data_IF_834305679541
#
_entry.id   IF_834305679541
#
_cell.length_a   1.000
_cell.length_b   1.000
_cell.length_c   1.000
_cell.angle_alpha   90.00
_cell.angle_beta   90.00
_cell.angle_gamma   90.00
#
_symmetry.space_group_name_H-M   'P 1'
#
loop_
_entity.id
_entity.type
_entity.pdbx_description
1 polymer ?
#
# COMPACT_ATOMS: atom_id res chain seq x y z
N UNK A 1 5.00 71.25 -8.16
CA UNK A 1 5.07 70.98 -6.35
C UNK A 1 4.16 70.73 -5.92
N UNK A 2 3.89 69.24 -5.10
CA UNK A 2 4.45 68.75 -4.18
C UNK A 2 3.47 69.38 -3.02
N UNK A 3 2.37 68.83 -2.17
CA UNK A 3 3.28 68.25 -1.35
C UNK A 3 2.12 66.56 -0.97
N UNK A 4 2.87 65.55 -0.14
CA UNK A 4 1.92 64.41 0.16
C UNK A 4 1.00 64.34 1.16
N UNK A 5 0.38 62.91 0.70
CA UNK A 5 -0.27 62.44 2.43
C UNK A 5 0.33 60.89 1.98
N UNK A 6 0.77 60.57 3.42
CA UNK A 6 1.32 59.02 3.59
C UNK A 6 0.48 58.13 4.00
N UNK A 7 -0.39 57.75 3.00
CA UNK A 7 -0.99 56.75 3.14
C UNK A 7 -0.43 55.42 3.73
N UNK A 8 -0.42 54.85 5.00
CA UNK A 8 0.17 53.61 5.07
C UNK A 8 -0.31 52.47 4.11
N UNK A 9 0.68 51.21 3.34
CA UNK A 9 -0.03 50.14 2.76
C UNK A 9 -0.56 48.97 4.45
N UNK A 10 -1.50 48.66 5.14
CA UNK A 10 -1.34 47.69 5.36
C UNK A 10 -0.79 46.08 5.28
N UNK A 11 0.58 46.08 5.58
CA UNK A 11 1.48 45.02 5.14
C UNK A 11 -0.06 43.45 5.83
N UNK A 12 -0.49 42.80 5.00
CA UNK A 12 -1.17 41.76 5.19
C UNK A 12 -0.20 40.82 5.74
N UNK A 13 -0.10 40.40 6.94
CA UNK A 13 0.79 39.64 7.61
C UNK A 13 0.89 38.15 7.07
N UNK A 14 1.27 37.62 6.55
CA UNK A 14 2.06 36.37 6.48
C UNK A 14 1.60 35.42 7.70
N UNK A 15 0.31 35.03 7.96
CA UNK A 15 -0.26 33.89 8.97
C UNK A 15 -0.16 32.45 8.49
N UNK A 16 -0.19 32.62 7.07
CA UNK A 16 -0.02 30.98 6.50
C UNK A 16 1.15 30.29 6.83
N UNK A 17 2.93 31.05 6.68
CA UNK A 17 3.91 30.21 6.87
C UNK A 17 4.64 29.69 8.07
N UNK A 18 3.81 30.66 9.39
CA UNK A 18 3.85 29.85 10.96
C UNK A 18 2.98 28.52 11.35
N UNK A 19 2.05 28.24 10.56
CA UNK A 19 1.34 27.23 10.96
C UNK A 19 2.30 25.64 10.72
N UNK A 20 2.57 25.75 9.32
CA UNK A 20 4.05 24.84 8.86
C UNK A 20 4.89 24.09 9.86
N UNK A 21 5.63 25.12 10.88
CA UNK A 21 6.61 25.18 11.22
C UNK A 21 6.45 24.45 12.62
N UNK A 22 5.53 23.38 13.02
CA UNK A 22 4.93 22.75 14.00
C UNK A 22 4.29 21.56 14.11
N UNK A 23 4.44 21.31 12.54
CA UNK A 23 3.44 19.99 12.08
C UNK A 23 4.70 18.29 12.61
N UNK A 24 4.16 17.37 13.06
CA UNK A 24 5.21 16.56 12.84
C UNK A 24 5.28 15.76 11.50
N UNK A 25 6.22 14.86 11.01
CA UNK A 25 6.51 14.46 9.95
C UNK A 25 5.91 12.82 9.91
N UNK A 26 4.26 12.60 9.18
CA UNK A 26 4.09 11.25 9.26
C UNK A 26 4.92 10.04 9.06
N UNK A 27 6.33 10.24 8.46
CA UNK A 27 6.96 8.85 8.23
C UNK A 27 7.58 8.82 9.61
N UNK A 28 8.02 9.86 10.53
CA UNK A 28 8.61 9.40 11.78
C UNK A 28 8.08 9.23 13.15
N UNK A 29 6.94 10.10 12.93
CA UNK A 29 5.73 10.29 13.83
C UNK A 29 4.93 8.90 14.49
N UNK A 30 4.83 8.58 15.33
CA UNK A 30 5.11 9.13 16.83
C UNK A 30 6.72 8.42 17.00
N UNK A 31 7.47 9.61 17.64
CA UNK A 31 8.98 9.04 17.51
C UNK A 31 8.98 8.02 19.00
N UNK A 32 9.41 6.74 18.94
CA UNK A 32 10.02 6.41 20.32
C UNK A 32 10.74 7.33 20.97
N UNK A 33 9.95 7.93 22.05
CA UNK A 33 11.28 8.26 23.32
C UNK A 33 11.63 7.06 23.58
N UNK A 34 13.07 7.58 23.30
CA UNK A 34 13.89 6.01 24.16
C UNK A 34 13.94 6.78 25.41
N UNK A 35 13.38 5.53 25.76
CA UNK A 35 13.06 5.80 27.74
C UNK A 35 14.70 5.75 28.46
N UNK A 36 15.07 6.95 28.17
CA UNK A 36 16.47 7.23 28.75
C UNK A 36 15.87 7.89 30.35
N UNK A 37 16.04 7.00 31.38
CA UNK A 37 16.05 7.64 32.52
C UNK A 37 14.78 7.53 33.41
N UNK A 38 14.18 5.91 34.15
CA UNK A 38 13.74 6.61 35.52
C UNK A 38 12.81 7.34 35.58
N UNK A 39 11.37 6.59 35.18
CA UNK A 39 10.24 6.99 35.19
C UNK A 39 9.40 5.76 34.83
N UNK A 40 8.17 5.51 36.05
CA UNK A 40 7.50 4.29 35.73
C UNK A 40 6.48 4.73 34.64
N UNK A 41 6.76 3.90 33.66
CA UNK A 41 5.63 4.10 32.56
C UNK A 41 3.77 4.01 33.18
N UNK A 42 3.33 5.21 32.93
CA UNK A 42 2.00 5.22 33.00
C UNK A 42 0.70 4.13 33.06
N UNK A 43 0.13 3.27 33.58
CA UNK A 43 -0.66 2.73 33.16
C UNK A 43 -1.42 2.74 31.80
N UNK A 44 -1.05 1.21 30.72
CA UNK A 44 -1.71 1.97 29.46
C UNK A 44 -3.25 2.51 29.22
N UNK A 45 -3.88 2.04 29.77
CA UNK A 45 -5.41 3.12 30.57
C UNK A 45 -5.12 4.59 30.11
N UNK A 46 -3.90 4.97 30.73
CA UNK A 46 -3.34 6.44 30.37
C UNK A 46 -2.59 6.87 29.52
N UNK A 47 -1.64 6.12 28.84
CA UNK A 47 -0.89 6.10 27.63
C UNK A 47 -1.79 7.05 26.85
N UNK A 48 -2.86 6.57 26.28
CA UNK A 48 -3.28 7.40 24.80
C UNK A 48 -3.87 8.47 25.21
N UNK A 49 -4.53 9.13 27.09
CA UNK A 49 -4.72 10.26 27.06
C UNK A 49 -2.84 10.73 27.14
N UNK A 50 -2.12 10.61 27.88
CA UNK A 50 -1.11 10.88 27.81
C UNK A 50 -0.66 11.66 26.46
N UNK A 51 -0.61 10.95 25.63
CA UNK A 51 -0.15 10.58 23.95
C UNK A 51 -1.17 12.04 24.06
N UNK A 52 -2.22 12.03 23.65
CA UNK A 52 -3.10 13.18 23.19
C UNK A 52 -2.92 14.55 23.72
N UNK A 53 -2.92 14.28 25.78
CA UNK A 53 -2.31 15.27 26.09
C UNK A 53 -1.04 16.27 25.54
N UNK A 54 -0.37 15.37 24.98
CA UNK A 54 1.09 15.61 24.26
C UNK A 54 1.23 16.61 23.04
N UNK A 55 0.45 15.55 21.75
CA UNK A 55 0.19 15.87 20.85
C UNK A 55 -0.43 16.43 19.73
N UNK A 56 -1.53 16.18 20.90
CA UNK A 56 -3.42 16.82 19.92
C UNK A 56 -3.62 17.74 20.45
N UNK A 57 -4.63 18.60 19.39
CA UNK A 57 -4.92 19.68 20.18
C UNK A 57 -6.66 19.35 19.78
N UNK A 58 -7.39 20.02 21.04
CA UNK A 58 -8.60 19.35 21.49
C UNK A 58 -9.68 19.93 20.37
N UNK A 59 -10.09 19.44 19.31
CA UNK A 59 -11.55 19.93 18.53
C UNK A 59 -12.87 20.68 18.61
N UNK A 60 -12.95 19.23 20.01
CA UNK A 60 -14.74 19.54 20.86
C UNK A 60 -14.03 19.12 22.13
N UNK A 61 -13.86 19.94 23.03
CA UNK A 61 -13.98 19.66 24.14
C UNK A 61 -15.64 19.11 24.22
N UNK A 62 -15.68 18.55 25.81
CA UNK A 62 -16.83 17.65 26.35
C UNK A 62 -17.88 19.29 26.65
N UNK A 63 -18.38 19.84 25.53
CA UNK A 63 -19.82 20.34 25.97
C UNK A 63 -20.67 19.21 26.14
N UNK A 64 -21.97 19.84 26.46
CA UNK A 64 -22.87 19.14 27.38
C UNK A 64 -24.06 18.40 25.70
N UNK A 65 -23.64 18.69 24.91
CA UNK A 65 -23.70 18.19 23.44
C UNK A 65 -23.36 16.72 23.22
N UNK A 66 -22.36 16.19 23.87
CA UNK A 66 -21.63 14.74 23.46
C UNK A 66 -21.88 14.09 24.98
N UNK A 67 -22.13 13.51 25.33
CA UNK A 67 -22.72 12.86 26.28
C UNK A 67 -21.36 11.56 26.30
N UNK A 68 -21.01 10.89 25.41
CA UNK A 68 -20.23 9.67 24.85
C UNK A 68 -18.72 10.00 24.36
N UNK A 69 -18.58 10.82 23.75
CA UNK A 69 -17.72 11.56 22.43
C UNK A 69 -16.09 12.43 22.75
N UNK A 70 -15.49 12.51 22.65
CA UNK A 70 -14.38 13.65 22.53
C UNK A 70 -13.47 13.13 21.35
N UNK A 71 -13.43 14.57 20.99
CA UNK A 71 -12.22 14.55 19.77
C UNK A 71 -11.39 15.57 19.44
N UNK A 72 -10.20 14.78 19.48
CA UNK A 72 -8.99 15.67 18.95
C UNK A 72 -8.37 15.17 17.37
N UNK A 73 -7.22 16.20 17.15
CA UNK A 73 -6.83 16.21 16.27
C UNK A 73 -5.28 16.48 16.10
N UNK A 74 -4.62 15.94 15.35
CA UNK A 74 -2.70 15.79 15.10
C UNK A 74 -2.66 16.18 13.67
N UNK A 75 -2.22 17.32 13.41
CA UNK A 75 -1.82 17.75 12.56
C UNK A 75 -0.12 16.79 11.59
N UNK A 76 -0.40 16.36 10.76
CA UNK A 76 1.07 15.62 10.29
C UNK A 76 1.27 16.34 8.88
N UNK A 77 2.27 16.52 8.41
CA UNK A 77 3.23 16.63 7.35
C UNK A 77 3.42 15.66 6.63
N UNK A 78 3.00 15.11 5.21
CA UNK A 78 3.08 14.07 4.45
C UNK A 78 4.93 14.15 4.69
N UNK A 79 5.48 13.01 4.18
CA UNK A 79 6.49 12.78 4.13
C UNK A 79 7.09 13.05 2.39
N UNK A 80 8.10 13.42 1.94
CA UNK A 80 8.49 13.85 0.55
C UNK A 80 8.45 12.73 -0.22
N UNK A 81 7.10 12.65 -1.05
CA UNK A 81 6.66 11.79 -1.85
C UNK A 81 8.08 11.81 -3.49
N UNK A 82 8.45 10.75 -3.96
CA UNK A 82 9.37 10.77 -4.99
C UNK A 82 8.74 10.92 -6.42
N UNK A 83 7.58 11.61 -6.24
CA UNK A 83 7.03 11.92 -7.65
C UNK A 83 6.73 12.98 -8.24
N UNK A 84 8.22 13.91 -7.63
CA UNK A 84 8.39 15.21 -8.04
C UNK A 84 7.02 16.18 -7.44
N UNK A 85 6.15 15.46 -6.93
CA UNK A 85 4.99 17.01 -6.97
C UNK A 85 5.43 17.53 -5.61
N UNK A 86 4.92 19.00 -5.41
CA UNK A 86 5.11 19.85 -4.53
C UNK A 86 4.05 19.43 -3.27
N UNK A 87 4.31 18.23 -2.65
CA UNK A 87 3.33 18.08 -1.22
C UNK A 87 3.26 18.88 0.01
N UNK A 88 4.77 19.92 -0.24
CA UNK A 88 4.90 20.61 0.67
C UNK A 88 3.55 21.59 1.10
N UNK A 89 2.34 21.72 0.61
CA UNK A 89 1.59 22.43 1.40
C UNK A 89 0.46 21.48 1.64
N UNK A 90 0.62 20.32 1.60
CA UNK A 90 -0.57 18.99 1.93
C UNK A 90 -0.41 18.49 3.82
N UNK A 91 -1.61 18.63 4.10
CA UNK A 91 -1.66 18.59 6.01
C UNK A 91 -2.27 16.64 5.59
N UNK A 92 -1.79 16.23 6.80
CA UNK A 92 -2.58 14.84 6.76
C UNK A 92 -3.39 15.15 8.16
N UNK A 93 -4.40 15.04 8.69
CA UNK A 93 -5.08 15.06 9.65
C UNK A 93 -5.46 13.66 10.11
N UNK A 94 -5.06 13.54 11.61
CA UNK A 94 -5.77 12.19 12.27
C UNK A 94 -6.38 13.01 13.30
N UNK A 95 -7.48 12.32 13.21
CA UNK A 95 -8.57 12.35 14.08
C UNK A 95 -8.81 11.31 15.40
N UNK A 96 -8.94 11.65 16.41
CA UNK A 96 -8.90 10.90 17.00
C UNK A 96 -10.20 10.78 18.17
N UNK A 97 -10.95 9.71 17.89
CA UNK A 97 -12.37 10.20 18.48
C UNK A 97 -12.12 8.76 19.98
N UNK A 98 -12.45 9.77 21.36
CA UNK A 98 -12.48 9.08 22.43
C UNK A 98 -14.35 8.36 22.41
N UNK A 99 -14.67 7.30 22.82
CA UNK A 99 -15.27 6.53 22.87
C UNK A 99 -16.13 6.12 24.42
N UNK A 100 -16.40 6.54 25.13
CA UNK A 100 -17.06 6.14 26.59
C UNK A 100 -18.16 5.23 26.45
N UNK A 101 -17.85 3.83 26.41
CA UNK A 101 -18.50 2.89 26.26
C UNK A 101 -19.56 2.16 27.23
N UNK A 102 -19.28 3.01 28.56
CA UNK A 102 -20.38 2.72 29.19
C UNK A 102 -21.32 4.15 29.47
N UNK A 103 -21.23 5.09 28.58
CA UNK A 103 -22.15 6.03 28.06
C UNK A 103 -22.45 6.03 26.93
N UNK A 104 -22.33 5.31 25.87
CA UNK A 104 -23.04 5.20 24.46
C UNK A 104 -23.94 4.19 24.53
N UNK A 105 -24.74 4.47 23.13
CA UNK A 105 -25.84 3.44 23.17
C UNK A 105 -26.07 2.70 22.70
N UNK A 106 -24.31 2.64 22.03
CA UNK A 106 -23.80 0.81 21.35
C UNK A 106 -23.53 -0.08 22.49
N UNK A 107 -23.07 -0.80 21.72
CA UNK A 107 -22.68 -2.38 22.48
C UNK A 107 -21.73 -2.18 22.69
N UNK A 108 -21.20 -2.66 24.44
CA UNK A 108 -20.64 -2.60 25.32
C UNK A 108 -19.41 -3.36 25.14
N UNK A 109 -20.12 -4.05 24.04
CA UNK A 109 -18.80 -5.16 23.73
C UNK A 109 -18.02 -4.70 22.34
N UNK A 110 -17.14 -5.24 21.83
CA UNK A 110 -16.47 -4.89 20.68
C UNK A 110 -16.61 -6.52 20.31
N UNK A 111 -17.16 -6.30 18.79
CA UNK A 111 -17.23 -7.22 17.94
C UNK A 111 -16.30 -7.74 17.45
N UNK A 112 -15.05 -6.86 16.87
CA UNK A 112 -13.63 -7.38 16.55
C UNK A 112 -12.91 -8.47 18.10
N UNK A 113 -12.70 -7.92 18.64
CA UNK A 113 -12.80 -8.52 20.06
C UNK A 113 -13.13 -9.30 20.14
N UNK A 114 -14.89 -9.87 20.42
CA UNK A 114 -15.32 -11.50 20.22
C UNK A 114 -15.20 -12.48 19.12
N UNK A 115 -14.80 -11.46 17.57
CA UNK A 115 -14.32 -12.65 16.33
C UNK A 115 -12.92 -13.12 17.04
N UNK A 116 -12.09 -12.35 17.30
CA UNK A 116 -10.73 -12.34 17.53
C UNK A 116 -10.66 -13.51 18.88
N UNK A 117 -11.58 -13.92 19.50
CA UNK A 117 -11.91 -14.73 20.88
C UNK A 117 -10.69 -13.83 22.12
N UNK A 118 -10.81 -12.48 22.18
CA UNK A 118 -10.83 -11.30 23.06
C UNK A 118 -11.53 -10.90 24.39
N UNK A 119 -12.93 -11.43 23.95
CA UNK A 119 -14.08 -11.32 24.67
C UNK A 119 -14.15 -11.73 25.97
N UNK A 120 -13.01 -12.81 26.22
CA UNK A 120 -13.08 -12.60 27.74
C UNK A 120 -12.54 -11.22 28.69
N UNK A 121 -11.85 -10.14 28.06
CA UNK A 121 -11.96 -8.95 29.12
C UNK A 121 -12.75 -8.33 29.03
N UNK A 122 -14.04 -8.25 29.51
CA UNK A 122 -15.34 -7.46 29.41
C UNK A 122 -15.28 -6.14 30.12
N UNK A 123 -14.13 -5.20 30.22
CA UNK A 123 -14.28 -4.12 30.91
C UNK A 123 -12.86 -3.50 30.19
N UNK A 124 -13.50 -2.42 29.04
CA UNK A 124 -12.58 -1.76 28.45
C UNK A 124 -13.81 -0.40 28.41
N UNK A 125 -13.56 0.92 29.41
CA UNK A 125 -14.38 1.46 29.62
C UNK A 125 -14.32 2.48 28.56
N UNK A 126 -13.02 2.53 27.62
CA UNK A 126 -12.93 3.42 26.60
C UNK A 126 -12.53 2.81 25.32
N UNK A 127 -12.57 3.02 24.33
CA UNK A 127 -12.17 3.05 22.88
C UNK A 127 -11.84 4.22 22.25
N UNK A 128 -10.57 4.31 21.84
CA UNK A 128 -10.05 5.43 20.70
C UNK A 128 -10.17 5.09 19.21
N UNK A 129 -10.84 5.77 18.88
CA UNK A 129 -10.71 5.31 17.23
C UNK A 129 -9.74 6.62 16.77
N UNK A 130 -8.20 6.04 16.08
CA UNK A 130 -7.48 6.52 14.98
C UNK A 130 -7.90 6.83 13.53
N UNK A 131 -8.48 7.83 12.94
CA UNK A 131 -8.78 8.13 11.70
C UNK A 131 -7.92 8.90 10.68
N UNK A 132 -7.66 8.75 9.70
CA UNK A 132 -7.27 9.51 8.77
C UNK A 132 -8.37 9.50 7.35
N UNK A 133 -8.84 10.51 7.41
CA UNK A 133 -10.00 10.58 6.29
C UNK A 133 -9.40 10.87 4.83
N UNK A 134 -10.33 10.12 3.51
CA UNK A 134 -10.06 10.49 2.65
C UNK A 134 -11.01 11.69 1.98
N UNK A 135 -10.42 12.43 2.22
CA UNK A 135 -10.80 13.95 1.74
C UNK A 135 -9.27 15.59 1.18
N UNK A 136 -9.75 15.46 0.09
CA UNK A 136 -8.56 16.06 -0.72
C UNK A 136 -8.32 17.78 0.29
N UNK A 137 -7.31 18.23 -0.34
CA UNK A 137 -6.62 19.46 0.12
C UNK A 137 -7.29 20.05 1.25
N UNK A 138 -6.36 19.89 2.47
CA UNK A 138 -6.12 20.47 3.73
C UNK A 138 -6.37 21.77 3.63
N UNK A 139 -7.31 22.75 3.18
CA UNK A 139 -7.63 24.15 3.37
C UNK A 139 -8.16 24.47 4.91
N UNK A 140 -8.97 23.65 5.02
CA UNK A 140 -9.44 23.91 6.15
C UNK A 140 -9.67 22.99 7.49
N UNK A 141 -9.44 23.83 8.52
CA UNK A 141 -8.95 22.89 9.82
C UNK A 141 -9.78 22.35 10.38
N UNK A 142 -11.62 22.12 9.51
CA UNK A 142 -12.70 21.64 10.11
C UNK A 142 -13.45 20.39 9.20
N UNK A 143 -12.68 19.34 8.63
CA UNK A 143 -12.79 18.25 8.39
C UNK A 143 -13.19 17.42 8.91
N UNK A 144 -14.89 16.92 8.85
CA UNK A 144 -15.61 16.18 9.89
C UNK A 144 -16.56 16.84 10.49
N UNK A 145 -16.71 18.31 10.60
CA UNK A 145 -17.95 19.38 11.28
C UNK A 145 -19.33 19.71 10.43
N UNK A 146 -19.17 19.17 8.98
CA UNK A 146 -20.25 19.45 7.99
C UNK A 146 -21.41 18.40 8.07
N UNK A 147 -22.68 19.01 8.66
CA UNK A 147 -23.54 17.81 8.02
C UNK A 147 -24.88 18.31 7.60
N UNK A 148 -25.25 17.80 6.74
CA UNK A 148 -26.40 18.07 5.53
C UNK A 148 -27.59 17.56 6.54
N UNK A 149 -28.53 18.70 6.83
CA UNK A 149 -29.48 18.55 7.56
C UNK A 149 -31.17 17.61 6.90
N UNK A 150 -31.41 16.77 8.36
CA UNK A 150 -32.21 15.86 7.46
C UNK A 150 -33.37 15.96 7.20
N UNK A 151 -33.86 17.75 7.68
CA UNK A 151 -35.22 18.04 7.51
C UNK A 151 -35.24 19.21 5.93
N UNK A 152 -33.80 19.82 5.69
CA UNK A 152 -34.09 20.97 4.80
C UNK A 152 -32.81 20.38 3.84
N UNK A 153 -32.24 19.83 3.63
CA UNK A 153 -30.79 19.45 3.51
C UNK A 153 -29.98 20.74 3.20
N UNK A 154 -29.76 21.53 3.79
CA UNK A 154 -28.48 22.61 4.20
C UNK A 154 -27.54 22.08 5.11
N UNK A 155 -26.72 22.27 4.70
CA UNK A 155 -25.36 21.82 5.21
C UNK A 155 -24.75 22.85 6.48
N UNK A 156 -24.74 22.70 7.60
CA UNK A 156 -24.21 23.29 8.34
C UNK A 156 -23.25 23.05 9.22
N UNK A 157 -22.15 23.62 10.23
CA UNK A 157 -20.78 23.41 10.71
C UNK A 157 -21.52 22.96 12.53
N UNK A 158 -21.66 21.71 12.55
CA UNK A 158 -22.27 21.52 13.97
C UNK A 158 -21.03 21.87 15.42
N UNK A 159 -19.99 22.73 14.93
CA UNK A 159 -19.73 23.84 16.15
C UNK A 159 -20.83 24.94 16.41
N UNK A 160 -21.51 24.76 15.63
CA UNK A 160 -22.36 26.46 15.66
C UNK A 160 -24.34 25.80 16.35
N UNK A 161 -24.08 24.36 16.57
CA UNK A 161 -25.16 24.11 17.78
C UNK A 161 -25.99 23.16 17.50
N UNK A 162 -26.66 22.26 18.19
CA UNK A 162 -27.60 20.80 17.85
C UNK A 162 -28.09 20.87 17.16
N UNK A 163 -28.66 22.42 16.65
CA UNK A 163 -30.25 22.18 16.14
C UNK A 163 -29.82 23.08 14.18
N UNK A 164 -30.68 22.77 13.74
CA UNK A 164 -30.42 23.01 12.18
C UNK A 164 -30.48 24.71 12.32
N UNK A 165 -29.66 25.47 11.36
CA UNK A 165 -30.22 26.78 12.00
C UNK A 165 -31.09 27.28 10.78
N UNK A 166 -31.54 26.74 9.48
CA UNK A 166 -32.65 26.88 8.45
C UNK A 166 -33.94 26.85 9.26
N UNK A 167 -34.26 25.38 9.71
CA UNK A 167 -35.31 24.48 9.92
C UNK A 167 -35.62 24.29 11.37
N UNK A 168 -34.65 24.64 12.87
CA UNK A 168 -34.23 24.39 13.95
C UNK A 168 -34.20 23.10 14.51
N UNK A 169 -34.49 22.11 13.61
CA UNK A 169 -34.97 20.58 13.76
C UNK A 169 -33.73 20.06 14.52
N UNK A 170 -33.93 19.66 15.62
CA UNK A 170 -32.33 18.82 16.62
C UNK A 170 -32.15 17.96 15.27
N UNK A 171 -30.27 18.19 15.18
CA UNK A 171 -29.77 17.35 14.43
C UNK A 171 -29.04 16.10 15.62
N UNK A 172 -29.60 14.81 15.01
CA UNK A 172 -28.91 13.55 15.76
C UNK A 172 -27.71 14.05 15.76
N UNK A 173 -26.63 14.20 16.28
CA UNK A 173 -25.19 14.55 15.89
C UNK A 173 -24.67 13.32 16.67
N UNK A 174 -24.72 12.45 17.42
CA UNK A 174 -24.39 11.01 18.10
C UNK A 174 -24.06 10.50 16.97
N UNK A 175 -25.84 9.77 16.10
CA UNK A 175 -25.49 9.07 15.23
C UNK A 175 -24.62 9.35 14.31
N UNK A 176 -24.69 10.44 13.69
CA UNK A 176 -23.80 11.35 12.86
C UNK A 176 -22.33 10.77 13.11
N UNK A 177 -22.21 11.43 14.46
CA UNK A 177 -20.61 10.78 14.50
C UNK A 177 -20.24 9.46 14.22
N UNK A 178 -21.32 8.54 14.52
CA UNK A 178 -21.27 7.18 14.30
C UNK A 178 -21.33 6.73 12.99
N UNK A 179 -21.73 7.37 12.11
CA UNK A 179 -21.87 6.68 10.52
C UNK A 179 -20.58 7.37 10.13
N UNK A 180 -20.50 8.26 10.60
CA UNK A 180 -18.74 8.87 10.44
C UNK A 180 -17.70 7.80 10.61
N UNK A 181 -18.05 7.09 11.82
CA UNK A 181 -16.67 5.88 12.50
C UNK A 181 -17.28 4.51 11.68
N UNK A 182 -18.64 4.38 10.90
CA UNK A 182 -18.58 3.44 9.86
C UNK A 182 -18.32 3.36 8.39
N UNK A 183 -17.58 4.94 8.05
CA UNK A 183 -17.35 5.07 6.58
C UNK A 183 -15.91 4.11 6.79
N UNK A 184 -16.09 3.68 5.40
CA UNK A 184 -15.28 2.57 4.80
C UNK A 184 -14.16 3.37 3.51
N UNK A 185 -14.34 4.93 3.58
CA UNK A 185 -13.07 5.24 2.96
C UNK A 185 -12.09 6.03 3.79
N UNK A 186 -12.27 5.81 4.90
CA UNK A 186 -11.25 6.32 5.74
C UNK A 186 -9.49 5.70 5.34
N UNK A 187 -8.49 6.49 5.12
CA UNK A 187 -7.05 6.21 4.70
C UNK A 187 -7.03 5.00 5.71
N UNK A 188 -6.96 5.95 7.05
CA UNK A 188 -6.27 4.84 8.38
C UNK A 188 -7.88 4.39 8.58
N UNK A 189 -8.17 3.83 9.68
CA UNK A 189 -9.43 3.39 10.49
C UNK A 189 -8.75 2.69 11.51
N UNK A 190 -7.96 2.74 12.81
CA UNK A 190 -7.50 2.02 13.68
C UNK A 190 -8.63 2.33 15.07
N UNK A 191 -8.66 0.97 15.63
CA UNK A 191 -9.44 1.28 17.55
C UNK A 191 -8.21 0.64 18.12
N UNK A 192 -8.23 1.19 19.52
CA UNK A 192 -7.04 1.22 20.58
C UNK A 192 -8.23 1.07 21.59
N UNK A 193 -7.79 0.07 22.13
CA UNK A 193 -9.16 -0.01 23.59
C UNK A 193 -7.90 0.26 24.69
N UNK A 194 -8.67 0.76 26.09
CA UNK A 194 -8.22 1.04 26.88
C UNK A 194 -7.48 0.04 27.72
N UNK A 195 -7.64 -1.11 27.28
CA UNK A 195 -7.30 -2.31 28.04
C UNK A 195 -5.67 -2.91 26.95
N UNK A 196 -5.22 -2.39 25.82
CA UNK A 196 -4.68 -2.50 25.34
C UNK A 196 -4.64 -3.59 23.74
N UNK A 197 -5.55 -3.55 24.15
CA UNK A 197 -6.06 -4.56 22.48
C UNK A 197 -6.21 -3.27 20.90
N UNK A 198 -5.95 -3.15 20.42
CA UNK A 198 -6.33 -2.63 19.46
C UNK A 198 -6.85 -3.63 17.81
N UNK A 199 -7.50 -3.22 16.64
CA UNK A 199 -7.84 -3.33 15.87
C UNK A 199 -7.71 -2.34 14.75
N UNK A 200 -7.23 -3.29 13.68
CA UNK A 200 -7.11 -2.60 12.28
C UNK A 200 -8.37 -2.73 11.59
N UNK A 201 -8.86 -1.42 11.30
CA UNK A 201 -10.18 -1.87 10.80
C UNK A 201 -10.24 -1.43 8.75
N UNK A 202 -9.24 0.01 8.83
CA UNK A 202 -9.47 0.28 7.09
C UNK A 202 -8.09 0.60 6.95
N UNK A 203 -7.20 0.13 5.77
CA UNK A 203 -6.09 0.90 5.16
C UNK A 203 -6.45 0.44 3.97
N UNK A 204 -6.48 1.96 3.11
CA UNK A 204 -7.09 2.52 1.95
C UNK A 204 -6.02 3.68 1.47
N UNK A 205 -4.69 2.86 1.02
CA UNK A 205 -3.73 3.64 0.23
C UNK A 205 -3.79 4.30 -0.65
N UNK A 206 -3.06 4.21 -2.25
CA UNK A 206 -3.19 5.04 -2.97
C UNK A 206 -4.93 4.03 -4.32
N UNK A 207 -4.25 2.95 -4.25
CA UNK A 207 -5.12 1.90 -4.36
C UNK A 207 -6.68 2.25 -3.88
N UNK A 208 -6.72 3.06 -2.70
CA UNK A 208 -7.82 3.42 -2.22
C UNK A 208 -8.55 4.93 -2.26
N UNK A 209 -7.71 5.30 -3.00
CA UNK A 209 -8.27 7.14 -3.47
C UNK A 209 -7.33 8.01 -2.88
N UNK A 210 -6.26 7.32 -2.09
CA UNK A 210 -4.96 8.82 -1.15
C UNK A 210 -4.39 8.89 -2.66
N UNK A 211 -4.22 10.39 -2.86
CA UNK A 211 -3.04 11.33 -3.73
C UNK A 211 -1.73 11.23 -3.18
N UNK A 212 -1.39 10.63 -1.98
CA UNK A 212 -0.09 10.88 -1.39
C UNK A 212 0.21 9.65 -0.66
N UNK A 213 -0.52 9.06 -0.01
CA UNK A 213 -0.15 8.36 1.00
C UNK A 213 -0.72 6.65 0.32
N UNK A 214 0.77 5.85 0.56
CA UNK A 214 0.75 4.53 0.22
C UNK A 214 0.12 3.64 1.36
N UNK A 215 -0.36 2.12 1.00
CA UNK A 215 -0.88 1.88 2.03
C UNK A 215 0.28 0.99 2.71
N UNK A 216 1.46 1.50 2.26
CA UNK A 216 2.53 0.65 2.98
C UNK A 216 2.92 2.19 4.25
N UNK A 217 2.78 3.44 3.97
CA UNK A 217 3.01 4.64 4.49
C UNK A 217 1.73 4.57 5.79
N UNK A 218 0.80 4.05 5.46
CA UNK A 218 -0.21 3.65 6.46
C UNK A 218 0.23 3.32 7.44
N UNK A 219 0.03 1.94 7.13
CA UNK A 219 0.98 0.13 7.76
C UNK A 219 2.34 1.11 8.85
N UNK A 220 2.89 1.46 8.40
CA UNK A 220 4.01 1.84 9.05
C UNK A 220 3.67 2.82 10.44
N UNK A 221 2.96 3.51 10.02
CA UNK A 221 2.32 4.80 10.77
C UNK A 221 1.89 3.97 11.73
N UNK A 222 0.54 3.12 11.42
CA UNK A 222 -0.11 2.30 12.77
C UNK A 222 0.74 1.41 13.46
N UNK A 223 2.00 0.77 13.09
CA UNK A 223 3.02 0.03 13.72
C UNK A 223 3.79 0.85 14.67
N UNK A 224 3.87 1.94 14.58
CA UNK A 224 4.35 3.13 15.19
C UNK A 224 3.61 3.70 16.16
N UNK A 225 2.92 3.71 15.96
CA UNK A 225 1.56 4.35 16.75
C UNK A 225 1.47 3.28 17.91
N UNK A 226 1.26 1.91 17.74
CA UNK A 226 1.06 0.83 18.42
C UNK A 226 1.93 0.64 19.32
N UNK A 227 3.48 0.81 18.61
CA UNK A 227 4.47 0.71 19.42
C UNK A 227 4.87 1.74 20.26
N UNK A 228 4.63 3.11 20.36
CA UNK A 228 4.81 4.17 21.22
C UNK A 228 3.93 4.28 22.01
N UNK A 229 2.32 3.54 21.76
CA UNK A 229 1.41 3.31 22.97
C UNK A 229 1.44 2.34 23.87
N UNK A 230 2.36 1.24 23.24
CA UNK A 230 2.55 -0.09 24.05
C UNK A 230 1.79 -1.12 23.95
N UNK A 231 0.75 -0.96 22.61
CA UNK A 231 -0.29 -1.53 22.63
C UNK A 231 0.42 -3.52 22.96
N UNK A 232 -1.18 -4.22 23.46
CA UNK A 232 -0.56 -5.37 23.97
C UNK A 232 -0.74 -6.37 22.77
N UNK A 233 -1.76 -6.28 21.91
CA UNK A 233 -2.08 -6.82 20.55
C UNK A 233 -2.85 -6.04 20.18
N UNK A 234 -2.64 -6.49 18.18
CA UNK A 234 -3.30 -5.94 17.68
C UNK A 234 -4.37 -7.14 16.71
N UNK A 235 -5.19 -6.87 15.97
CA UNK A 235 -5.96 -7.66 15.25
C UNK A 235 -6.30 -6.85 13.74
N UNK A 236 -6.07 -7.62 12.87
CA UNK A 236 -6.64 -7.05 11.68
C UNK A 236 -7.44 -8.44 10.96
N UNK A 237 -8.67 -7.61 10.25
CA UNK A 237 -10.00 -8.62 9.27
C UNK A 237 -9.17 -8.89 7.69
N UNK A 238 -7.92 -9.29 7.46
CA UNK A 238 -7.91 -9.25 5.80
C UNK A 238 -9.35 -9.54 4.75
N UNK A 239 -9.53 -8.51 4.22
CA UNK A 239 -10.61 -8.36 3.66
C UNK A 239 -9.93 -7.70 2.69
N UNK A 240 -8.86 -7.36 2.17
CA UNK A 240 -8.00 -6.49 0.98
C UNK A 240 -7.94 -7.04 0.07
N UNK A 241 -8.63 -6.13 -0.91
CA UNK A 241 -8.81 -6.68 -2.56
C UNK A 241 -7.51 -5.72 -3.54
N UNK A 242 -7.16 -5.80 -4.23
CA UNK A 242 -6.24 -5.17 -4.95
C UNK A 242 -6.50 -5.30 -6.78
N UNK A 243 -7.14 -4.48 -7.31
CA UNK A 243 -7.90 -4.89 -8.72
C UNK A 243 -8.52 -5.93 -8.68
N UNK A 244 -9.61 -5.96 -7.81
CA UNK A 244 -10.16 -7.40 -7.91
C UNK A 244 -9.64 -8.73 -7.01
N UNK A 245 -8.55 -8.39 -7.20
CA UNK A 245 -7.82 -9.70 -6.50
C UNK A 245 -7.40 -9.88 -4.60
N UNK A 246 -8.32 -10.79 -4.32
CA UNK A 246 -7.69 -10.72 -3.31
C UNK A 246 -6.13 -11.17 -2.50
N UNK A 247 -5.98 -10.01 -1.85
CA UNK A 247 -4.41 -9.85 -1.32
C UNK A 247 -3.87 -10.69 -0.73
N UNK A 248 -4.56 -11.33 0.11
CA UNK A 248 -4.03 -12.56 1.23
C UNK A 248 -3.87 -13.82 0.08
N UNK A 249 -4.37 -13.81 -0.94
CA UNK A 249 -4.21 -15.18 -1.76
C UNK A 249 -2.91 -15.23 -3.26
N UNK A 250 -2.77 -13.76 -3.20
CA UNK A 250 -1.68 -12.86 -4.42
C UNK A 250 -0.16 -13.04 -3.18
N UNK A 251 -0.19 -12.45 -2.18
CA UNK A 251 0.82 -12.90 -1.17
C UNK A 251 0.82 -14.26 -0.82
N UNK A 252 -0.16 -14.59 -0.42
CA UNK A 252 -0.12 -16.35 0.11
C UNK A 252 0.60 -17.08 -0.67
N UNK A 253 0.38 -17.08 -2.31
CA UNK A 253 1.26 -17.61 -3.16
C UNK A 253 2.57 -17.40 -3.20
N UNK A 254 2.71 -15.98 -3.27
CA UNK A 254 4.45 -15.62 -3.91
C UNK A 254 4.80 -16.02 -2.50
N UNK A 255 4.67 -15.35 -1.24
CA UNK A 255 5.57 -15.30 -0.36
C UNK A 255 5.30 -15.99 0.94
N UNK A 256 4.16 -17.12 1.14
CA UNK A 256 3.72 -18.08 2.11
C UNK A 256 2.81 -16.98 2.92
N UNK A 257 2.86 -16.01 3.22
CA UNK A 257 1.71 -15.40 3.95
C UNK A 257 1.15 -14.02 3.34
N UNK A 258 0.30 -13.98 4.74
CA UNK A 258 -0.40 -12.35 4.04
C UNK A 258 0.32 -10.98 3.84
N UNK A 259 0.07 -9.98 3.33
CA UNK A 259 0.95 -8.74 3.37
C UNK A 259 1.25 -8.12 4.57
N UNK A 260 0.23 -8.42 5.54
CA UNK A 260 0.57 -8.07 6.68
C UNK A 260 1.54 -8.17 7.82
N UNK A 261 1.62 -9.27 7.00
CA UNK A 261 2.96 -10.52 7.85
C UNK A 261 4.28 -9.41 7.87
N UNK A 262 4.49 -8.90 7.02
CA UNK A 262 5.64 -7.48 6.88
C UNK A 262 5.46 -7.39 8.54
N UNK A 263 4.54 -6.15 9.02
CA UNK A 263 4.43 -6.06 10.04
C UNK A 263 4.09 -6.53 11.27
N UNK A 264 4.73 -7.92 11.52
CA UNK A 264 4.54 -9.45 12.45
C UNK A 264 3.09 -9.61 12.63
N UNK A 265 1.68 -9.54 11.54
CA UNK A 265 0.95 -9.77 11.64
C UNK A 265 0.51 -11.33 11.43
N UNK A 266 -0.01 -12.33 12.65
CA UNK A 266 -0.16 -13.55 11.67
C UNK A 266 -1.70 -14.30 11.65
N UNK A 267 -1.50 -15.64 10.82
CA UNK A 267 -2.69 -16.23 11.17
C UNK A 267 -2.98 -16.68 12.21
N UNK A 268 -4.16 -15.88 12.91
CA UNK A 268 -4.52 -16.27 14.23
C UNK A 268 -5.84 -17.48 14.72
N UNK A 269 -6.86 -16.89 13.56
CA UNK A 269 -8.17 -17.79 13.87
C UNK A 269 -8.90 -17.44 12.52
N UNK A 270 -9.14 -18.98 11.45
CA UNK A 270 -9.93 -18.73 10.62
C UNK A 270 -11.33 -18.78 10.27
N UNK A 271 -12.23 -18.45 9.68
CA UNK A 271 -13.92 -18.95 9.77
C UNK A 271 -14.08 -20.11 10.10
N UNK A 272 -14.90 -20.30 10.15
CA UNK A 272 -15.35 -22.29 10.51
C UNK A 272 -14.38 -23.22 11.06
N UNK A 273 -13.58 -23.12 12.00
CA UNK A 273 -12.62 -24.15 12.84
C UNK A 273 -11.24 -24.42 11.62
N UNK A 274 -10.99 -23.68 10.50
CA UNK A 274 -9.75 -23.49 10.24
C UNK A 274 -8.61 -23.35 10.73
N UNK A 275 -7.97 -24.10 11.12
CA UNK A 275 -6.95 -24.56 11.48
C UNK A 275 -5.69 -23.94 10.76
N UNK A 276 -4.25 -23.18 11.58
CA UNK A 276 -2.99 -22.93 11.13
C UNK A 276 -2.30 -23.57 9.92
N UNK A 277 -2.68 -25.24 10.23
CA UNK A 277 -2.09 -25.84 9.47
C UNK A 277 -2.59 -26.11 8.14
N UNK A 278 -4.13 -26.08 8.32
CA UNK A 278 -4.92 -26.43 7.51
C UNK A 278 -5.03 -24.94 6.43
N UNK A 279 -4.84 -24.08 6.80
CA UNK A 279 -4.49 -22.61 6.30
C UNK A 279 -3.02 -22.82 5.37
N UNK A 280 -1.75 -22.79 6.24
CA UNK A 280 -0.68 -23.13 5.56
C UNK A 280 -0.40 -24.44 4.23
N UNK A 281 -1.01 -25.14 4.83
CA UNK A 281 -1.15 -26.48 3.83
C UNK A 281 -2.07 -26.00 2.86
N UNK A 282 -3.33 -25.29 2.52
CA UNK A 282 -3.75 -24.82 1.92
C UNK A 282 -2.74 -23.97 0.28
N UNK A 283 -2.27 -22.82 1.14
CA UNK A 283 -1.70 -21.87 0.16
C UNK A 283 -0.45 -22.81 -0.21
N UNK A 284 0.43 -23.84 0.45
CA UNK A 284 1.43 -24.26 -0.38
C UNK A 284 0.87 -25.54 -1.23
N UNK A 285 -0.17 -25.95 -1.08
CA UNK A 285 -0.52 -26.98 -2.57
C UNK A 285 -1.02 -25.71 -3.39
N UNK A 286 -1.47 -24.89 -3.35
CA UNK A 286 -2.07 -23.82 -4.15
C UNK A 286 -0.87 -23.11 -5.26
N UNK A 287 0.00 -22.53 -3.83
CA UNK A 287 1.50 -22.37 -4.61
C UNK A 287 2.71 -23.31 -5.68
N UNK A 288 2.08 -24.73 -4.65
CA UNK A 288 2.91 -25.78 -5.61
C UNK A 288 2.26 -26.35 -6.90
N UNK A 289 1.35 -25.76 -7.50
CA UNK A 289 0.57 -26.33 -8.33
C UNK A 289 1.66 -26.01 -9.65
N UNK A 290 1.79 -27.42 -10.11
CA UNK A 290 2.96 -26.98 -11.51
C UNK A 290 2.10 -26.11 -12.75
N UNK A 291 2.31 -25.38 -13.55
CA UNK A 291 2.29 -24.33 -14.45
C UNK A 291 1.72 -25.34 -16.19
N UNK A 292 2.58 -26.80 -15.51
CA UNK A 292 2.19 -27.62 -16.65
C UNK A 292 0.84 -27.90 -16.48
N UNK A 293 -0.26 -28.08 -15.53
CA UNK A 293 -1.95 -28.11 -15.07
C UNK A 293 -2.32 -27.55 -15.89
N UNK A 294 -2.17 -26.05 -16.28
CA UNK A 294 -2.87 -24.87 -16.79
C UNK A 294 -2.79 -25.24 -18.17
N UNK A 295 -1.38 -25.74 -18.75
CA UNK A 295 -1.16 -25.64 -20.19
C UNK A 295 -1.74 -27.16 -21.11
N UNK A 296 -2.24 -28.43 -20.10
CA UNK A 296 -2.64 -29.71 -20.75
C UNK A 296 -4.15 -29.58 -20.88
N UNK A 297 -4.17 -29.40 -22.59
CA UNK A 297 -5.74 -29.75 -22.92
C UNK A 297 -5.76 -30.19 -24.31
N UNK A 298 -5.50 -31.11 -24.31
CA UNK A 298 -6.03 -32.10 -25.54
C UNK A 298 -5.84 -31.88 -26.94
N UNK A 299 -6.77 -31.57 -27.52
CA UNK A 299 -7.06 -30.91 -28.74
C UNK A 299 -8.03 -29.27 -28.77
N UNK A 300 -7.81 -29.08 -27.74
CA UNK A 300 -8.69 -27.34 -27.53
C UNK A 300 -7.83 -26.50 -27.75
N UNK A 301 -8.35 -25.52 -28.73
CA UNK A 301 -7.89 -24.23 -28.57
C UNK A 301 -6.76 -23.48 -27.66
N UNK A 302 -5.84 -22.86 -27.65
CA UNK A 302 -5.23 -21.79 -26.99
C UNK A 302 -6.29 -20.90 -26.51
N UNK A 303 -6.31 -20.81 -24.86
CA UNK A 303 -6.65 -20.04 -24.38
C UNK A 303 -5.93 -18.49 -24.22
N UNK A 304 -6.49 -17.37 -23.50
CA UNK A 304 -5.68 -16.33 -23.27
C UNK A 304 -4.65 -16.76 -21.80
N UNK A 305 -5.40 -17.40 -21.14
CA UNK A 305 -4.41 -17.89 -19.88
C UNK A 305 -3.40 -18.67 -20.49
N UNK A 306 -3.39 -19.42 -21.57
CA UNK A 306 -2.16 -20.24 -22.12
C UNK A 306 -1.15 -19.28 -23.07
N UNK A 307 -1.71 -18.56 -23.30
CA UNK A 307 -0.78 -17.50 -24.20
C UNK A 307 -0.17 -16.66 -23.23
N UNK A 308 -1.30 -16.25 -22.07
CA UNK A 308 -0.36 -15.46 -21.14
C UNK A 308 1.01 -16.03 -20.17
N UNK A 309 0.89 -17.22 -19.76
CA UNK A 309 1.67 -18.04 -19.40
C UNK A 309 3.07 -17.97 -19.94
N UNK A 310 3.05 -18.64 -21.08
CA UNK A 310 3.98 -18.37 -22.31
C UNK A 310 4.87 -17.41 -22.21
N UNK A 311 4.19 -16.45 -22.83
CA UNK A 311 4.93 -15.14 -22.69
C UNK A 311 5.17 -14.71 -21.76
N UNK A 312 5.09 -14.73 -20.10
CA UNK A 312 5.91 -14.56 -19.21
C UNK A 312 6.77 -15.47 -19.00
N UNK A 313 6.69 -16.80 -19.61
CA UNK A 313 7.72 -17.94 -19.31
C UNK A 313 8.88 -17.60 -20.50
N UNK A 314 8.63 -17.41 -21.25
CA UNK A 314 9.16 -16.23 -22.54
C UNK A 314 10.15 -15.30 -22.26
N UNK A 315 9.83 -14.63 -20.95
CA UNK A 315 10.69 -13.39 -20.57
C UNK A 315 10.99 -13.78 -19.53
N UNK A 316 11.02 -14.78 -18.77
CA UNK A 316 11.78 -14.85 -17.86
C UNK A 316 13.52 -15.53 -18.15
N UNK A 317 14.16 -15.38 -17.08
CA UNK A 317 15.61 -16.06 -17.27
C UNK A 317 15.74 -17.01 -16.80
N UNK A 318 14.79 -17.69 -15.79
CA UNK A 318 14.58 -18.55 -14.86
C UNK A 318 13.16 -19.77 -15.43
N UNK A 319 13.28 -20.47 -14.93
CA UNK A 319 12.48 -21.68 -15.19
C UNK A 319 11.59 -21.49 -14.51
N UNK A 320 9.94 -21.11 -14.72
CA UNK A 320 8.96 -21.01 -14.25
C UNK A 320 8.15 -22.14 -14.37
N UNK A 321 8.18 -23.02 -13.09
CA UNK A 321 7.54 -24.03 -12.86
C UNK A 321 6.50 -24.61 -12.68
N UNK A 322 5.96 -23.39 -11.62
CA UNK A 322 4.75 -23.54 -10.58
C UNK A 322 4.11 -22.42 -10.31
N UNK A 323 2.81 -22.18 -9.88
CA UNK A 323 2.30 -21.31 -9.43
C UNK A 323 2.47 -19.68 -8.98
N UNK A 324 3.69 -20.36 -8.10
CA UNK A 324 4.20 -19.44 -6.95
C UNK A 324 5.44 -18.70 -7.91
N UNK A 325 6.27 -19.50 -9.30
CA UNK A 325 7.47 -18.94 -9.92
C UNK A 325 6.82 -17.64 -10.58
N UNK A 326 5.52 -18.00 -11.30
CA UNK A 326 4.81 -17.24 -12.03
C UNK A 326 4.43 -16.04 -11.43
N UNK A 327 3.75 -16.14 -10.49
CA UNK A 327 3.76 -14.88 -9.96
C UNK A 327 4.44 -13.85 -9.09
N UNK A 328 5.11 -14.32 -8.48
CA UNK A 328 6.49 -14.09 -8.12
C UNK A 328 7.32 -13.24 -9.62
N UNK A 329 7.45 -13.89 -10.31
CA UNK A 329 8.16 -13.50 -11.67
C UNK A 329 7.51 -11.77 -11.89
N UNK A 330 5.75 -12.29 -11.78
CA UNK A 330 4.92 -11.34 -12.60
C UNK A 330 5.54 -9.94 -11.40
N UNK A 331 4.92 -10.00 -10.01
CA UNK A 331 5.10 -9.27 -8.69
C UNK A 331 6.55 -8.27 -8.93
N UNK A 332 7.65 -8.97 -9.73
CA UNK A 332 9.04 -9.06 -9.86
C UNK A 332 9.00 -7.66 -10.83
N UNK A 333 8.67 -8.19 -12.04
CA UNK A 333 8.17 -7.36 -13.15
C UNK A 333 7.28 -5.87 -12.63
N UNK A 334 6.56 -5.73 -12.25
CA UNK A 334 5.88 -4.60 -11.93
C UNK A 334 6.53 -3.36 -10.84
N UNK A 335 7.24 -4.41 -9.76
CA UNK A 335 7.74 -3.47 -9.04
C UNK A 335 9.25 -3.29 -10.00
N UNK A 336 9.93 -3.51 -10.84
CA UNK A 336 10.79 -3.34 -11.25
C UNK A 336 10.45 -1.65 -12.67
N UNK A 337 9.02 -2.28 -13.29
CA UNK A 337 8.08 -0.97 -14.05
C UNK A 337 7.85 -0.10 -13.17
N UNK A 338 7.74 0.04 -11.84
CA UNK A 338 7.38 1.08 -11.03
C UNK A 338 8.06 1.83 -10.88
N UNK A 339 9.41 1.27 -10.38
CA UNK A 339 10.69 1.66 -9.93
C UNK A 339 11.48 2.96 -10.91
N UNK A 340 11.06 2.69 -12.11
CA UNK A 340 11.13 3.52 -13.01
C UNK A 340 10.54 4.75 -13.44
N UNK A 341 11.23 5.78 -12.63
CA UNK A 341 10.99 7.05 -13.29
C UNK A 341 10.66 7.37 -14.65
N UNK A 342 9.18 7.58 -14.72
CA UNK A 342 8.55 8.44 -15.92
C UNK A 342 9.55 9.69 -16.25
N UNK A 343 10.86 8.92 -16.82
CA UNK A 343 11.73 10.19 -17.23
C UNK A 343 10.87 10.64 -18.32
N UNK A 344 10.80 11.71 -19.07
CA UNK A 344 10.58 12.73 -19.58
C UNK A 344 11.63 12.00 -21.30
N UNK A 345 11.24 11.77 -22.37
CA UNK A 345 11.83 12.00 -23.83
C UNK A 345 12.67 12.45 -23.43
N UNK A 346 13.93 12.90 -22.60
CA UNK A 346 15.25 14.08 -22.63
C UNK A 346 16.40 12.78 -22.75
N UNK A 347 16.19 12.08 -24.12
CA UNK A 347 17.83 11.77 -24.80
C UNK A 347 18.38 11.22 -24.02
N UNK A 348 17.90 10.10 -23.95
CA UNK A 348 18.99 8.99 -22.75
C UNK A 348 19.58 8.23 -24.31
N UNK A 349 20.75 8.97 -24.25
CA UNK A 349 21.60 8.01 -25.22
C UNK A 349 21.84 7.15 -24.82
N UNK A 350 21.65 6.11 -25.51
CA UNK A 350 21.45 4.90 -25.15
C UNK A 350 21.87 3.99 -23.93
N UNK A 351 21.18 3.72 -23.18
CA UNK A 351 21.55 2.92 -21.91
C UNK A 351 22.52 1.59 -22.08
N UNK A 352 23.00 1.40 -23.71
CA UNK A 352 24.02 0.49 -24.14
C UNK A 352 24.90 0.81 -25.24
N UNK A 353 26.26 0.81 -24.81
CA UNK A 353 27.10 0.86 -26.01
C UNK A 353 26.75 -0.38 -26.83
N UNK A 354 27.47 0.28 -27.98
CA UNK A 354 27.65 -0.48 -29.17
C UNK A 354 28.01 -2.05 -28.51
N UNK A 355 29.23 -1.76 -28.07
CA UNK A 355 30.58 -2.82 -27.69
C UNK A 355 29.60 -3.53 -26.54
N UNK A 356 28.69 -2.56 -25.76
CA UNK A 356 28.02 -4.14 -24.76
C UNK A 356 27.25 -5.11 -25.85
N UNK A 357 26.02 -4.18 -26.69
CA UNK A 357 25.57 -5.26 -27.22
C UNK A 357 26.94 -6.41 -28.11
N UNK A 358 27.54 -5.88 -28.88
CA UNK A 358 27.82 -6.39 -29.35
C UNK A 358 28.78 -7.76 -29.10
N UNK A 359 29.68 -7.53 -27.69
CA UNK A 359 29.82 -8.49 -26.15
C UNK A 359 29.22 -9.53 -26.25
N UNK A 360 27.87 -9.30 -25.61
CA UNK A 360 26.29 -9.62 -25.87
C UNK A 360 26.03 -11.04 -26.71
N UNK A 361 25.89 -10.36 -27.76
CA UNK A 361 25.70 -11.00 -29.37
C UNK A 361 26.94 -11.77 -29.71
N UNK A 362 28.47 -11.63 -29.28
CA UNK A 362 29.57 -12.65 -29.59
C UNK A 362 29.10 -13.82 -28.60
N UNK A 363 29.36 -13.65 -27.55
CA UNK A 363 28.74 -14.55 -26.62
C UNK A 363 27.90 -15.44 -26.79
N UNK A 364 26.43 -15.32 -27.76
CA UNK A 364 25.49 -16.09 -27.78
C UNK A 364 25.95 -16.48 -29.48
N UNK A 365 26.83 -16.14 -30.05
CA UNK A 365 27.49 -16.72 -31.56
C UNK A 365 28.58 -17.78 -30.85
N UNK A 366 29.14 -17.32 -29.95
CA UNK A 366 29.94 -18.92 -29.07
C UNK A 366 29.20 -19.77 -28.67
N UNK A 367 27.97 -19.59 -28.43
CA UNK A 367 27.06 -20.55 -27.46
C UNK A 367 26.53 -21.68 -28.77
N UNK A 368 26.32 -20.93 -29.65
CA UNK A 368 25.42 -21.26 -31.27
C UNK A 368 26.81 -22.10 -31.13
N UNK A 369 28.09 -21.63 -32.07
CA UNK A 369 29.24 -22.45 -32.50
C UNK A 369 29.87 -23.64 -31.58
N UNK A 370 29.46 -23.68 -30.33
CA UNK A 370 29.86 -24.78 -29.11
C UNK A 370 28.92 -25.78 -29.37
N UNK A 371 27.23 -25.27 -29.56
CA UNK A 371 26.10 -26.53 -29.68
C UNK A 371 26.33 -27.29 -30.84
N UNK A 372 26.78 -26.33 -32.36
CA UNK A 372 26.26 -27.30 -33.60
C UNK A 372 27.94 -27.68 -34.01
N UNK A 373 27.92 -28.97 -33.47
CA UNK A 373 28.57 -29.89 -34.09
C UNK A 373 28.90 -31.00 -35.27
N UNK A 374 29.14 -32.07 -35.53
CA UNK A 374 29.00 -32.04 -37.28
C UNK A 374 27.64 -32.42 -37.15
N UNK A 375 26.43 -32.13 -36.53
CA UNK A 375 25.30 -31.84 -36.91
C UNK A 375 24.41 -30.71 -36.72
N UNK A 376 24.35 -29.71 -37.56
CA UNK A 376 23.71 -28.38 -36.99
C UNK A 376 22.11 -28.02 -36.47
N UNK A 377 22.64 -28.52 -34.85
CA UNK A 377 21.25 -27.94 -34.06
C UNK A 377 20.78 -26.48 -33.66
N UNK A 378 19.56 -26.86 -33.84
CA UNK A 378 18.56 -25.22 -33.72
C UNK A 378 18.73 -25.29 -32.05
N UNK A 379 19.12 -24.16 -31.80
CA UNK A 379 19.02 -23.61 -29.98
C UNK A 379 17.91 -22.59 -29.65
N UNK A 380 17.35 -22.84 -28.64
CA UNK A 380 16.11 -22.38 -28.20
C UNK A 380 16.20 -21.08 -27.99
N UNK A 381 15.65 -19.71 -28.36
CA UNK A 381 15.68 -18.54 -27.46
C UNK A 381 15.78 -18.57 -26.22
N UNK A 382 15.05 -19.42 -25.73
CA UNK A 382 15.46 -19.31 -23.65
C UNK A 382 16.39 -20.16 -23.45
N UNK A 383 17.01 -20.84 -24.28
CA UNK A 383 18.37 -22.09 -24.14
C UNK A 383 19.15 -21.02 -24.28
N UNK A 384 19.35 -20.07 -24.87
CA UNK A 384 20.26 -18.94 -25.45
C UNK A 384 19.83 -17.91 -24.37
N UNK A 385 18.96 -17.33 -24.31
CA UNK A 385 19.08 -16.22 -23.15
C UNK A 385 19.39 -16.74 -21.96
N UNK A 386 19.03 -18.14 -21.30
CA UNK A 386 19.52 -19.16 -19.97
C UNK A 386 21.20 -18.99 -19.91
N UNK A 387 21.79 -19.18 -20.94
CA UNK A 387 23.28 -19.31 -21.03
C UNK A 387 23.59 -18.40 -20.70
N UNK A 388 23.10 -16.89 -21.33
CA UNK A 388 23.94 -15.70 -20.73
C UNK A 388 23.14 -14.90 -20.14
N UNK A 389 22.60 -15.22 -19.41
CA UNK A 389 21.78 -14.07 -18.20
C UNK A 389 22.56 -14.15 -16.91
N UNK A 390 23.85 -14.25 -16.76
CA UNK A 390 24.87 -14.05 -16.07
C UNK A 390 25.33 -12.90 -16.49
N UNK A 391 25.82 -12.94 -17.81
CA UNK A 391 26.50 -12.22 -18.56
C UNK A 391 25.90 -10.43 -18.65
N UNK A 392 24.65 -9.94 -19.05
CA UNK A 392 24.38 -8.86 -19.19
C UNK A 392 23.05 -8.79 -18.29
N UNK A 393 22.43 -7.90 -18.61
CA UNK A 393 21.42 -7.23 -17.78
C UNK A 393 20.17 -7.88 -18.92
N UNK A 394 18.83 -8.27 -18.26
CA UNK A 394 17.41 -9.01 -18.79
C UNK A 394 17.39 -8.15 -20.18
N UNK A 395 17.04 -7.24 -19.99
CA UNK A 395 16.99 -5.70 -20.79
C UNK A 395 17.92 -5.81 -22.46
N UNK A 396 18.75 -5.92 -21.91
CA UNK A 396 20.13 -6.18 -23.36
C UNK A 396 19.87 -7.47 -23.99
N UNK A 397 19.88 -8.00 -23.19
CA UNK A 397 20.25 -9.60 -23.67
C UNK A 397 17.96 -10.30 -24.65
N UNK A 398 17.11 -8.91 -23.96
CA UNK A 398 16.08 -9.25 -24.92
C UNK A 398 16.30 -8.25 -26.20
N UNK A 399 16.82 -7.23 -25.99
CA UNK A 399 17.57 -6.69 -27.14
C UNK A 399 18.14 -7.23 -28.30
N UNK A 400 18.90 -7.73 -27.79
CA UNK A 400 20.34 -8.56 -28.49
C UNK A 400 19.60 -9.87 -29.60
N UNK A 401 18.42 -10.20 -28.72
CA UNK A 401 18.03 -11.74 -29.04
C UNK A 401 17.01 -10.73 -30.26
N UNK A 402 16.28 -9.76 -30.28
CA UNK A 402 15.41 -9.36 -31.26
C UNK A 402 16.35 -8.87 -32.47
N UNK A 403 17.52 -8.31 -32.65
CA UNK A 403 18.51 -8.35 -33.27
C UNK A 403 19.16 -9.24 -33.98
N UNK A 404 19.33 -10.79 -33.37
CA UNK A 404 20.43 -11.77 -33.35
C UNK A 404 20.17 -12.35 -34.86
N UNK A 405 18.66 -12.29 -35.02
CA UNK A 405 18.37 -13.16 -36.61
C UNK A 405 18.97 -12.39 -38.04
N UNK A 406 19.59 -13.31 -38.76
CA UNK A 406 19.99 -12.07 -39.72
C UNK A 406 21.92 -11.55 -39.51
N UNK A 407 22.57 -11.77 -38.85
CA UNK A 407 23.45 -11.10 -37.72
C UNK A 407 24.60 -11.97 -38.50
N UNK A 408 25.48 -11.13 -38.99
CA UNK A 408 27.08 -12.08 -39.80
C UNK A 408 27.97 -12.50 -38.96
N UNK A 409 28.31 -12.91 -38.94
CA UNK A 409 29.62 -14.06 -38.05
C UNK A 409 30.77 -14.39 -39.58
N UNK A 410 31.92 -14.39 -38.54
CA UNK A 410 33.08 -14.87 -38.62
C UNK A 410 33.10 -14.01 -40.33
N UNK A 411 33.50 -12.49 -40.24
CA UNK A 411 33.92 -11.48 -41.28
C UNK A 411 33.42 -11.81 -42.49
N UNK A 412 32.12 -11.50 -42.57
CA UNK A 412 30.87 -11.58 -43.05
C UNK A 412 30.89 -13.45 -43.96
N UNK A 413 30.94 -14.22 -43.39
CA UNK A 413 31.02 -15.89 -44.17
C UNK A 413 29.86 -16.62 -43.46
N UNK A 414 29.23 -16.20 -42.35
CA UNK A 414 28.36 -17.22 -42.06
C UNK A 414 27.13 -16.10 -41.58
N UNK A 415 25.96 -16.84 -41.67
CA UNK A 415 24.85 -15.61 -40.91
C UNK A 415 23.94 -16.78 -39.73
N UNK A 416 23.31 -15.88 -38.76
CA UNK A 416 22.55 -16.93 -37.82
C UNK A 416 21.40 -16.76 -38.27
N UNK A 417 20.28 -17.74 -38.50
CA UNK A 417 19.87 -18.12 -39.07
C UNK A 417 18.64 -18.31 -37.75
N UNK A 418 17.64 -17.63 -38.10
CA UNK A 418 16.29 -18.22 -37.42
C UNK A 418 15.00 -18.36 -37.86
N UNK A 419 14.09 -19.28 -37.04
CA UNK A 419 12.88 -19.62 -36.94
C UNK A 419 11.98 -19.66 -36.08
N UNK A 420 10.95 -19.74 -36.31
CA UNK A 420 9.70 -19.80 -35.47
C UNK A 420 9.76 -21.70 -35.64
N UNK A 421 9.97 -22.03 -33.88
CA UNK A 421 9.22 -23.50 -34.18
C UNK A 421 7.84 -24.00 -34.11
N UNK A 422 7.04 -24.60 -35.17
CA UNK A 422 5.62 -24.63 -35.07
C UNK A 422 5.27 -25.38 -33.84
N UNK A 423 5.41 -26.50 -33.15
CA UNK A 423 5.23 -26.94 -32.35
C UNK A 423 5.35 -26.29 -30.54
N UNK A 424 6.78 -25.91 -30.19
CA UNK A 424 7.31 -24.64 -29.35
C UNK A 424 6.78 -23.46 -29.45
N UNK A 425 6.24 -22.68 -30.78
CA UNK A 425 5.80 -21.78 -31.03
C UNK A 425 7.22 -20.65 -30.13
N UNK A 426 8.54 -20.69 -30.60
CA UNK A 426 9.53 -20.33 -29.49
C UNK A 426 10.80 -20.14 -30.66
N UNK A 427 10.91 -18.97 -30.68
CA UNK A 427 12.25 -18.66 -31.52
C UNK A 427 14.20 -19.47 -31.54
N UNK A 428 14.12 -20.22 -32.39
CA UNK A 428 15.85 -20.94 -32.77
C UNK A 428 16.40 -20.27 -33.56
N UNK A 429 17.85 -20.32 -33.18
CA UNK A 429 18.53 -19.99 -33.60
C UNK A 429 19.52 -20.71 -34.14
N UNK A 430 20.28 -20.71 -35.44
CA UNK A 430 21.41 -21.87 -35.41
C UNK A 430 22.36 -20.88 -36.54
#
# INVERSE_FOLDING_TARGET
>A
MAVMDVGRAAKRARRSSRVSADLYDFSTFPTEEVTGGDSTLPPFRDGVRYFLASHARVTFPSSTLFSSLMTWQILLRPGYSMDGSDLSSRIVSLDVVEEDVTRSSRSVYCDHCRVVGWSSHPVCRKKYHFIIRSGGDSKSLNIGLQKACSGCGNTQNLSEGSNCKWCSLALDVEDWIYSQLEDNTHLLHGVIHSNGFAHLLSVNGREGGSGFLTGRDIMDFWDRLCSSLAVRKSSVMDVSRKYGMDYRLLHGMTNGCSWYNEWGYEFKSGSYALTREAYQSAVNTLSAIPLSEFLFQGRRPRTQLHSTIAFYQSLSCSELVTVRDLFSFLLQLIRENRAKPASKPLDVLCAWTRSDVERVQLAMVKILKATGGNQASWVSRWALKRSICKTASPQLINYCLKHFGGMLVDDESRVVCFRCNPISNDFEYR
#
